data_IF_052390667148
#
_entry.id   IF_052390667148
#
_cell.length_a   1.000
_cell.length_b   1.000
_cell.length_c   1.000
_cell.angle_alpha   90.00
_cell.angle_beta   90.00
_cell.angle_gamma   90.00
#
_symmetry.space_group_name_H-M   'P 1'
#
loop_
_entity.id
_entity.type
_entity.pdbx_description
1 polymer ?
#
# COMPACT_ATOMS: atom_id res chain seq x y z
N UNK A 1 5.89 -3.32 14.02
CA UNK A 1 5.25 -2.23 12.60
C UNK A 1 5.39 -1.15 13.76
N UNK A 2 4.99 -0.86 15.77
CA UNK A 2 4.88 0.47 16.29
C UNK A 2 5.92 1.18 15.77
N UNK A 3 7.27 0.05 16.14
CA UNK A 3 8.38 0.72 16.01
C UNK A 3 8.82 1.19 14.73
N UNK A 4 8.25 1.04 13.74
CA UNK A 4 8.70 1.52 11.81
C UNK A 4 7.85 3.00 11.89
N UNK A 5 7.05 3.52 13.01
CA UNK A 5 6.22 5.12 13.15
C UNK A 5 7.29 5.72 13.68
N UNK A 6 6.79 7.00 13.53
CA UNK A 6 7.21 8.09 13.93
C UNK A 6 6.36 8.43 15.57
N UNK A 7 7.47 8.62 16.50
CA UNK A 7 6.93 8.09 17.78
C UNK A 7 5.48 9.59 18.27
N UNK A 8 6.12 10.75 17.64
CA UNK A 8 4.79 11.82 17.91
C UNK A 8 3.71 11.64 17.16
N UNK A 9 3.46 10.71 15.96
CA UNK A 9 2.86 10.63 15.35
C UNK A 9 1.85 9.11 15.85
N UNK A 10 2.53 8.34 16.40
CA UNK A 10 2.32 7.67 17.62
C UNK A 10 1.28 7.59 18.62
N UNK A 11 2.15 8.98 19.52
CA UNK A 11 1.42 9.63 20.63
C UNK A 11 -0.02 10.34 20.29
N UNK A 12 0.10 10.72 19.04
CA UNK A 12 -1.28 11.53 18.18
C UNK A 12 -2.36 10.47 18.23
N UNK A 13 -2.10 9.59 17.66
CA UNK A 13 -3.01 8.32 17.29
C UNK A 13 -3.35 7.93 18.25
N UNK A 14 -2.64 7.11 19.55
CA UNK A 14 -2.76 6.83 20.57
C UNK A 14 -3.60 7.59 21.92
N UNK A 15 -3.70 9.05 21.22
CA UNK A 15 -4.40 10.25 22.27
C UNK A 15 -6.31 10.07 21.92
N UNK A 16 -7.13 10.02 23.17
CA UNK A 16 -8.10 9.26 22.89
C UNK A 16 -9.30 10.73 22.85
N UNK A 17 -8.43 11.89 23.59
CA UNK A 17 -9.03 13.06 23.06
C UNK A 17 -9.03 13.73 21.58
N UNK A 18 -7.79 13.11 20.72
CA UNK A 18 -7.15 13.70 19.70
C UNK A 18 -8.36 12.43 18.31
N UNK A 19 -8.79 11.36 19.16
CA UNK A 19 -9.87 10.59 18.46
C UNK A 19 -11.01 10.75 18.49
N UNK A 20 -11.79 11.40 19.79
CA UNK A 20 -12.77 12.01 19.56
C UNK A 20 -13.27 13.24 18.69
N UNK A 21 -12.24 14.27 18.94
CA UNK A 21 -12.07 15.63 18.45
C UNK A 21 -12.29 14.97 16.99
N UNK A 22 -11.85 13.96 16.16
CA UNK A 22 -11.75 13.76 15.28
C UNK A 22 -13.60 13.41 14.52
N UNK A 23 -13.69 12.35 15.40
CA UNK A 23 -14.91 11.96 15.46
C UNK A 23 -16.49 12.72 15.49
N UNK A 24 -16.05 13.64 16.19
CA UNK A 24 -17.18 14.51 16.77
C UNK A 24 -17.10 15.88 16.09
N UNK A 25 -15.94 15.56 14.95
CA UNK A 25 -15.62 16.95 13.96
C UNK A 25 -17.05 17.06 13.32
N UNK A 26 -17.35 18.15 12.49
CA UNK A 26 -18.85 18.84 11.82
C UNK A 26 -19.32 17.78 10.67
N UNK A 27 -17.69 17.90 10.10
CA UNK A 27 -17.98 17.48 8.62
C UNK A 27 -17.04 15.68 8.55
N UNK A 28 -17.20 15.27 9.85
CA UNK A 28 -16.75 14.11 9.60
C UNK A 28 -17.46 13.19 9.27
N UNK A 29 -18.99 12.73 9.12
CA UNK A 29 -19.59 12.09 7.81
C UNK A 29 -19.24 12.58 6.56
N UNK A 30 -19.47 13.57 6.38
CA UNK A 30 -19.17 14.39 4.77
C UNK A 30 -17.59 13.34 4.67
N UNK A 31 -16.91 13.61 5.22
CA UNK A 31 -15.27 13.00 4.89
C UNK A 31 -15.25 11.43 4.42
N UNK A 32 -16.11 10.87 5.42
CA UNK A 32 -16.31 9.34 5.53
C UNK A 32 -16.95 9.28 3.98
N UNK A 33 -17.85 9.96 3.76
CA UNK A 33 -18.92 9.62 2.00
C UNK A 33 -17.92 10.18 0.96
N UNK A 34 -17.06 11.27 1.23
CA UNK A 34 -15.96 11.69 0.24
C UNK A 34 -15.16 10.53 -0.01
N UNK A 35 -14.76 9.81 1.28
CA UNK A 35 -13.44 8.74 1.36
C UNK A 35 -14.51 8.01 0.06
N UNK A 36 -15.61 7.26 1.02
CA UNK A 36 -16.02 5.91 -0.62
C UNK A 36 -15.99 6.42 -1.71
N UNK A 37 -16.84 7.96 -1.77
CA UNK A 37 -16.39 8.16 -3.36
C UNK A 37 -15.22 8.05 -3.83
N UNK A 38 -14.03 8.12 -3.59
CA UNK A 38 -12.87 8.18 -4.08
C UNK A 38 -12.71 6.32 -4.20
N UNK A 39 -12.96 5.57 -3.43
CA UNK A 39 -13.30 4.25 -3.72
C UNK A 39 -13.43 3.83 -4.88
N UNK A 40 -15.12 4.06 -4.48
CA UNK A 40 -15.81 4.03 -6.16
C UNK A 40 -15.20 3.86 -7.56
N UNK A 41 -14.68 5.71 -7.55
CA UNK A 41 -13.96 6.16 -8.18
C UNK A 41 -12.76 5.33 -8.83
N UNK A 42 -12.00 4.32 -8.38
CA UNK A 42 -10.85 4.32 -8.03
C UNK A 42 -11.49 2.76 -8.90
N UNK A 43 -12.68 2.42 -8.30
CA UNK A 43 -13.12 1.07 -9.01
C UNK A 43 -13.33 1.28 -10.51
N UNK A 44 -14.43 2.57 -10.50
CA UNK A 44 -15.18 2.78 -11.89
C UNK A 44 -13.73 2.78 -12.91
N UNK A 45 -12.54 3.76 -12.63
CA UNK A 45 -11.79 3.81 -13.94
C UNK A 45 -10.89 2.58 -13.82
N UNK A 46 -10.61 1.65 -12.81
CA UNK A 46 -9.91 0.45 -12.90
C UNK A 46 -10.98 -0.42 -13.93
N UNK A 47 -12.26 -0.60 -13.92
CA UNK A 47 -13.45 -1.50 -14.74
C UNK A 47 -13.58 -0.79 -16.02
N UNK A 48 -12.99 0.63 -16.14
CA UNK A 48 -13.16 1.14 -17.29
C UNK A 48 -11.73 0.91 -18.49
N UNK A 49 -11.14 -0.17 -17.69
CA UNK A 49 -9.63 -0.25 -18.27
C UNK A 49 -8.69 0.20 -18.11
N UNK A 50 -8.96 1.47 -17.34
CA UNK A 50 -7.32 2.16 -17.10
C UNK A 50 -6.83 1.78 -15.73
N UNK A 51 -5.27 1.97 -16.33
CA UNK A 51 -4.31 1.25 -15.21
C UNK A 51 -4.21 1.99 -14.40
N UNK A 52 -4.66 1.33 -13.08
CA UNK A 52 -4.46 2.26 -11.58
C UNK A 52 -2.94 1.82 -10.91
N UNK A 53 -2.16 2.94 -10.34
CA UNK A 53 -0.98 2.62 -10.09
C UNK A 53 -1.09 3.19 -8.79
N UNK A 54 -0.35 2.43 -7.81
CA UNK A 54 -0.82 2.50 -6.19
C UNK A 54 0.59 3.35 -6.00
N UNK A 55 -0.34 4.66 -4.71
CA UNK A 55 1.13 5.86 -4.59
C UNK A 55 0.43 6.41 -3.29
N UNK A 56 0.84 6.25 -1.98
CA UNK A 56 0.56 6.60 -0.79
C UNK A 56 1.00 7.37 -0.41
N UNK A 57 1.79 8.05 -0.79
CA UNK A 57 2.73 9.49 -0.33
C UNK A 57 3.26 8.87 1.40
N UNK A 58 3.95 8.38 1.15
CA UNK A 58 4.71 7.88 2.20
C UNK A 58 5.82 8.91 2.33
N UNK A 59 6.01 8.95 3.81
CA UNK A 59 6.45 10.41 4.66
C UNK A 59 5.99 11.50 4.80
N UNK A 60 4.71 11.77 4.45
CA UNK A 60 3.67 12.49 5.09
C UNK A 60 3.48 12.45 6.10
N UNK A 61 3.00 13.15 7.11
CA UNK A 61 3.22 13.12 8.77
C UNK A 61 2.06 12.04 9.21
N UNK A 62 1.20 10.92 8.54
CA UNK A 62 0.16 10.32 8.79
C UNK A 62 0.38 8.77 7.87
N UNK A 63 1.21 8.98 6.99
CA UNK A 63 1.54 7.46 6.44
C UNK A 63 3.07 7.02 6.42
N UNK A 64 3.24 5.92 6.97
CA UNK A 64 4.37 5.58 7.28
C UNK A 64 4.71 4.36 6.51
N UNK A 65 6.92 4.96 6.16
CA UNK A 65 6.93 4.28 5.08
C UNK A 65 6.98 2.44 4.96
N UNK A 66 6.83 2.05 4.36
CA UNK A 66 6.36 0.24 4.28
C UNK A 66 5.22 0.24 4.73
N UNK A 67 4.30 0.42 5.55
CA UNK A 67 3.33 -0.18 6.16
C UNK A 67 2.27 0.51 5.22
N UNK A 68 2.15 1.63 4.80
CA UNK A 68 1.48 2.33 3.70
C UNK A 68 0.93 1.94 2.74
N UNK A 69 1.67 0.99 1.72
CA UNK A 69 2.21 0.32 0.91
C UNK A 69 0.64 -1.04 0.85
N UNK A 70 1.15 -1.59 2.07
CA UNK A 70 0.26 -2.25 2.23
C UNK A 70 -1.56 -2.22 2.51
N UNK A 71 -1.05 -1.24 3.47
CA UNK A 71 -2.85 -0.96 3.59
C UNK A 71 -2.96 0.13 2.62
N UNK A 72 -2.72 0.59 1.99
CA UNK A 72 -3.01 1.34 0.24
C UNK A 72 -3.71 -0.46 -0.41
N UNK A 73 -2.97 -1.51 -0.40
CA UNK A 73 -3.41 -2.44 -1.11
C UNK A 73 -5.15 -2.98 -0.33
N UNK A 74 -4.61 -3.02 0.94
CA UNK A 74 -5.76 -3.12 1.60
C UNK A 74 -7.17 -1.89 1.25
N UNK A 75 -7.04 -0.98 1.29
CA UNK A 75 -8.19 -0.12 0.71
C UNK A 75 -8.70 -0.31 -0.88
N UNK A 76 -7.83 -0.86 -1.81
CA UNK A 76 -7.76 -0.95 -2.88
C UNK A 76 -9.00 -2.08 -3.05
N UNK A 77 -8.69 -3.29 -2.29
CA UNK A 77 -9.54 -4.54 -2.19
C UNK A 77 -10.76 -4.39 -1.64
N UNK A 78 -10.83 -3.32 -0.68
CA UNK A 78 -12.55 -2.82 0.29
C UNK A 78 -13.07 -1.84 -1.22
N UNK A 79 -12.53 -1.39 -1.99
CA UNK A 79 -12.90 -0.51 -3.32
C UNK A 79 -13.35 -1.44 -4.23
N UNK A 80 -13.14 -2.60 -3.96
CA UNK A 80 -13.86 -3.86 -4.79
C UNK A 80 -12.71 -4.79 -6.18
N UNK A 81 -11.39 -4.31 -6.03
CA UNK A 81 -10.38 -4.35 -6.59
C UNK A 81 -9.97 -5.84 -6.00
N UNK A 82 -9.86 -6.77 -7.06
CA UNK A 82 -9.15 -8.55 -6.65
C UNK A 82 -7.76 -7.92 -5.94
N UNK A 83 -7.79 -9.02 -4.46
CA UNK A 83 -6.13 -9.21 -4.53
C UNK A 83 -4.79 -8.86 -5.43
N UNK A 84 -5.34 -9.66 -6.27
CA UNK A 84 -4.08 -9.81 -7.77
C UNK A 84 -4.43 -8.32 -8.16
N UNK A 85 -5.23 -7.86 -8.36
CA UNK A 85 -5.14 -6.29 -8.79
C UNK A 85 -4.82 -5.27 -8.47
N UNK A 86 -4.75 -5.37 -7.21
CA UNK A 86 -4.02 -4.83 -5.80
C UNK A 86 -2.64 -5.02 -6.04
N UNK A 87 -2.44 -5.96 -6.16
CA UNK A 87 -0.93 -6.51 -5.85
C UNK A 87 0.32 -6.05 -7.29
N UNK A 88 -0.89 -6.02 -8.43
CA UNK A 88 -0.57 -5.57 -9.97
C UNK A 88 -0.62 -3.98 -9.81
N UNK A 89 -1.49 -3.27 -9.16
CA UNK A 89 -1.37 -2.06 -9.43
C UNK A 89 -0.08 -1.46 -8.78
N UNK A 90 0.47 -2.32 -7.32
CA UNK A 90 1.48 -1.94 -6.51
C UNK A 90 2.67 -2.55 -7.10
N UNK A 91 3.00 -2.94 -8.27
CA UNK A 91 4.04 -3.83 -8.78
C UNK A 91 4.19 -3.54 -10.10
N UNK A 92 3.68 -4.14 -11.11
CA UNK A 92 3.71 -3.93 -12.65
C UNK A 92 3.15 -2.61 -12.82
N UNK A 93 1.73 -2.56 -12.40
CA UNK A 93 1.59 -0.89 -13.07
C UNK A 93 2.59 0.39 -12.62
N UNK A 94 2.75 0.30 -11.43
CA UNK A 94 3.53 0.88 -10.76
C UNK A 94 4.94 1.41 -11.15
N UNK A 95 5.67 0.77 -11.32
CA UNK A 95 6.73 0.37 -12.08
C UNK A 95 6.74 0.67 -13.69
N UNK A 96 5.68 0.27 -14.34
CA UNK A 96 5.42 1.32 -15.95
C UNK A 96 5.25 2.59 -15.62
N UNK A 97 5.30 3.38 -14.45
CA UNK A 97 4.85 4.89 -14.17
C UNK A 97 6.24 5.64 -13.77
N UNK A 98 7.31 4.33 -14.06
CA UNK A 98 8.91 5.13 -13.52
C UNK A 98 9.58 5.37 -14.84
N UNK A 99 10.37 6.55 -14.81
CA UNK A 99 10.88 6.62 -16.59
C UNK A 99 12.47 5.79 -16.47
N UNK A 100 12.60 5.08 -18.02
CA UNK A 100 11.81 5.58 -19.18
C UNK A 100 10.41 4.61 -19.03
N UNK A 101 9.57 5.73 -18.88
CA UNK A 101 7.91 5.10 -18.70
C UNK A 101 7.43 3.81 -20.13
N UNK A 102 7.50 2.64 -19.31
CA UNK A 102 7.08 1.57 -19.66
C UNK A 102 7.92 0.48 -19.94
N UNK A 103 9.34 1.05 -19.18
CA UNK A 103 10.53 -0.02 -19.92
C UNK A 103 11.51 -0.04 -18.59
N UNK A 104 10.48 -0.20 -17.49
CA UNK A 104 10.85 -0.87 -16.11
C UNK A 104 11.43 -2.11 -16.28
N UNK A 105 12.61 -2.29 -15.78
CA UNK A 105 13.44 -3.98 -15.27
C UNK A 105 13.12 -4.47 -14.40
N UNK A 106 12.39 -4.02 -13.67
CA UNK A 106 11.53 -4.44 -12.06
C UNK A 106 9.99 -4.39 -12.26
N UNK A 107 9.26 -4.87 -11.18
CA UNK A 107 8.20 -4.88 -10.88
C UNK A 107 6.87 -5.88 -11.17
N UNK A 108 8.08 -7.05 -11.97
CA UNK A 108 7.28 -8.55 -12.56
C UNK A 108 8.32 -9.06 -12.20
N UNK A 109 8.25 -10.70 -11.78
CA UNK A 109 9.06 -12.10 -11.99
C UNK A 109 9.07 -12.61 -13.42
N UNK A 110 10.21 -11.98 -13.84
CA UNK A 110 10.18 -12.30 -15.19
C UNK A 110 12.23 -12.67 -15.58
N UNK A 111 12.41 -13.78 -15.94
CA UNK A 111 13.67 -13.66 -16.78
C UNK A 111 14.67 -12.70 -17.27
N UNK A 112 15.51 -12.29 -16.29
CA UNK A 112 16.36 -11.08 -17.13
C UNK A 112 16.03 -9.57 -16.69
N UNK A 113 15.14 -9.76 -15.48
CA UNK A 113 14.55 -8.37 -14.66
C UNK A 113 15.40 -8.49 -13.32
N UNK A 114 15.78 -7.05 -12.99
CA UNK A 114 15.98 -7.06 -11.65
C UNK A 114 15.32 -7.69 -10.45
N UNK A 115 15.77 -8.50 -9.62
CA UNK A 115 15.90 -9.97 -8.58
C UNK A 115 15.22 -8.89 -7.36
N UNK A 116 14.25 -7.82 -7.21
CA UNK A 116 13.49 -7.05 -6.72
C UNK A 116 12.59 -8.24 -5.87
N UNK A 117 12.28 -9.01 -5.14
CA UNK A 117 11.26 -9.37 -4.16
C UNK A 117 10.52 -9.48 -2.84
N UNK A 118 9.70 -10.11 -2.70
CA UNK A 118 9.34 -10.12 -1.09
C UNK A 118 8.31 -11.77 -1.04
N UNK A 119 8.96 -12.20 -0.23
CA UNK A 119 8.69 -13.83 0.32
C UNK A 119 7.56 -13.46 1.28
N UNK A 120 6.37 -14.30 1.31
CA UNK A 120 5.39 -14.24 1.89
C UNK A 120 5.36 -15.55 2.89
N UNK A 121 4.67 -15.63 4.02
CA UNK A 121 4.82 -16.65 4.60
C UNK A 121 3.06 -17.25 4.37
N UNK A 122 2.09 -16.35 4.07
CA UNK A 122 1.08 -16.57 4.12
C UNK A 122 0.12 -16.20 2.08
N UNK A 123 -0.32 -16.47 2.20
CA UNK A 123 -1.43 -16.71 0.60
C UNK A 123 -1.66 -14.69 0.04
N UNK A 124 -1.45 -14.18 -0.18
CA UNK A 124 -1.96 -12.73 -0.48
C UNK A 124 -3.22 -12.49 -1.05
N UNK A 125 -3.46 -13.20 -1.97
CA UNK A 125 -4.74 -13.60 -3.02
C UNK A 125 -6.03 -14.28 -1.79
N UNK A 126 -5.23 -15.03 -0.84
CA UNK A 126 -6.61 -15.65 -0.13
C UNK A 126 -7.13 -14.28 1.11
N UNK A 127 -6.04 -13.36 1.48
CA UNK A 127 -6.05 -12.37 2.14
C UNK A 127 -5.05 -11.18 1.87
N UNK A 128 -5.24 -9.90 1.50
CA UNK A 128 -4.06 -9.06 0.98
C UNK A 128 -3.39 -8.87 1.91
N UNK A 129 -3.93 -8.60 3.29
CA UNK A 129 -2.90 -8.84 4.49
C UNK A 129 -2.47 -9.62 4.68
N UNK A 130 -1.97 -10.14 4.59
CA UNK A 130 -0.85 -11.63 4.51
C UNK A 130 0.21 -11.24 3.34
N UNK A 131 -0.04 -10.07 3.12
CA UNK A 131 1.08 -9.07 2.22
C UNK A 131 2.50 -8.33 3.34
N UNK A 132 1.98 -8.21 4.72
CA UNK A 132 2.59 -8.06 5.86
C UNK A 132 3.39 -9.45 6.78
N UNK A 133 2.96 -10.62 5.81
CA UNK A 133 3.23 -12.04 6.79
C UNK A 133 5.02 -11.57 6.03
N UNK A 134 5.93 -10.90 5.70
CA UNK A 134 6.81 -11.25 5.38
C UNK A 134 7.66 -11.99 6.08
N UNK A 135 8.67 -13.04 4.97
CA UNK A 135 9.58 -13.93 5.25
C UNK A 135 10.73 -13.37 5.26
N UNK A 136 10.81 -12.83 3.71
CA UNK A 136 12.59 -12.32 3.28
C UNK A 136 12.31 -11.00 1.80
N UNK A 137 13.02 -10.53 2.21
CA UNK A 137 13.21 -9.88 0.71
C UNK A 137 14.27 -9.73 0.13
N UNK A 138 14.79 -9.72 -1.42
CA UNK A 138 15.53 -9.68 -1.92
C UNK A 138 15.35 -8.48 -2.67
N UNK A 139 17.10 -7.99 -2.53
CA UNK A 139 17.34 -6.31 -3.35
C UNK A 139 18.24 -6.69 -4.28
N UNK A 140 18.34 -6.26 -5.34
CA UNK A 140 19.13 -6.72 -6.83
C UNK A 140 20.29 -8.18 -6.88
N UNK A 141 18.88 -8.87 -6.33
CA UNK A 141 19.63 -10.65 -6.10
C UNK A 141 20.39 -10.69 -4.88
N UNK A 142 20.01 -9.85 -4.08
CA UNK A 142 20.60 -9.91 -2.62
C UNK A 142 19.65 -9.99 -1.39
N UNK A 143 19.67 -11.08 -0.65
CA UNK A 143 18.54 -11.19 0.29
C UNK A 143 19.37 -10.19 1.40
N UNK A 144 18.15 -8.97 2.03
CA UNK A 144 18.57 -8.11 2.57
C UNK A 144 18.31 -8.82 3.82
N UNK A 145 19.19 -8.05 4.93
CA UNK A 145 19.53 -9.18 6.54
C UNK A 145 18.13 -7.80 6.98
N UNK A 146 17.02 -9.10 7.78
CA UNK A 146 16.42 -8.29 8.63
C UNK A 146 16.87 -7.99 9.93
N UNK A 147 16.77 -7.01 9.73
CA UNK A 147 17.23 -6.02 11.19
C UNK A 147 15.76 -5.66 11.98
N UNK A 148 15.54 -6.70 12.57
CA UNK A 148 14.27 -6.07 13.35
C UNK A 148 14.88 -5.08 14.96
N UNK A 149 14.28 -3.96 15.20
CA UNK A 149 15.03 -3.34 16.41
C UNK A 149 14.52 -4.11 17.36
#
# INVERSE_FOLDING_TARGET
LRAAFNPDALARWDDPATREAVVEAPDFEDRKAAFRQMQDFVKTIHDAGIQVALGNDAGTANVPFGWGMHHEMEMYVEAGLTPMQAIVAATATGAAQMPPWGQADFGTLEAGKVADLVVLNADPLADIRNTLEIDQVMRLGEWVARVLP
#
